data_IF_286610299306
#
_entry.id   IF_286610299306
#
_cell.length_a   1.000
_cell.length_b   1.000
_cell.length_c   1.000
_cell.angle_alpha   90.00
_cell.angle_beta   90.00
_cell.angle_gamma   90.00
#
_symmetry.space_group_name_H-M   'P 1'
#
loop_
_entity.id
_entity.type
_entity.pdbx_description
1 polymer ?
#
# COMPACT_ATOMS: atom_id res chain seq x y z
N UNK A 1 0.34 -13.37 5.72
CA UNK A 1 -0.18 -14.01 5.01
C UNK A 1 0.28 -12.82 3.78
N UNK A 2 0.80 -12.90 2.61
CA UNK A 2 0.40 -12.10 1.49
C UNK A 2 -1.30 -10.70 1.57
N UNK A 3 -2.48 -11.91 1.19
CA UNK A 3 -3.54 -11.39 1.12
C UNK A 3 -3.85 -10.88 2.45
N UNK A 4 -3.24 -10.96 3.75
CA UNK A 4 -4.18 -10.33 4.87
C UNK A 4 -3.28 -8.69 4.70
N UNK A 5 -2.25 -8.48 4.02
CA UNK A 5 -1.18 -7.14 4.28
C UNK A 5 -2.42 -6.56 3.46
N UNK A 6 -2.99 -7.23 2.10
CA UNK A 6 -3.75 -6.41 1.23
C UNK A 6 -5.07 -5.56 1.82
N UNK A 7 -5.53 -6.46 2.81
CA UNK A 7 -6.97 -6.49 2.94
C UNK A 7 -6.65 -5.66 4.22
N UNK A 8 -5.43 -5.35 4.71
CA UNK A 8 -5.28 -4.52 5.92
C UNK A 8 -4.83 -3.28 5.53
N UNK A 9 -4.93 -2.96 4.43
CA UNK A 9 -4.49 -1.83 3.34
C UNK A 9 -6.40 -1.29 2.81
N UNK A 10 -6.64 -2.35 1.87
CA UNK A 10 -7.87 -1.82 2.12
C UNK A 10 -8.51 -1.46 3.16
N UNK A 11 -8.90 -1.95 4.12
CA UNK A 11 -9.24 -1.32 5.79
C UNK A 11 -9.19 -0.01 5.83
N UNK A 12 -7.86 -0.11 6.04
CA UNK A 12 -6.88 1.55 6.39
C UNK A 12 -7.38 2.46 5.55
N UNK A 13 -7.52 2.18 4.21
CA UNK A 13 -7.52 3.38 3.07
C UNK A 13 -8.84 3.70 2.97
N UNK A 14 -9.90 2.93 3.55
CA UNK A 14 -11.20 3.25 3.78
C UNK A 14 -11.51 4.04 5.23
N UNK A 15 -10.99 3.37 5.70
CA UNK A 15 -11.06 4.34 7.39
C UNK A 15 -10.29 5.74 7.05
N UNK A 16 -9.35 5.51 6.46
CA UNK A 16 -8.52 7.23 6.26
C UNK A 16 -9.07 7.96 5.65
N UNK A 17 -10.22 7.58 4.78
CA UNK A 17 -10.61 8.15 3.56
C UNK A 17 -12.08 8.74 4.42
N UNK A 18 -12.73 8.17 5.81
CA UNK A 18 -13.75 8.72 6.62
C UNK A 18 -12.95 10.02 8.02
N UNK A 19 -12.07 9.81 7.93
CA UNK A 19 -11.60 10.41 9.35
C UNK A 19 -11.23 12.02 9.03
N UNK A 20 -11.46 12.45 9.93
CA UNK A 20 -10.84 13.70 10.15
C UNK A 20 -9.80 13.62 11.33
N UNK A 21 -8.74 13.24 10.57
CA UNK A 21 -7.42 13.45 11.82
C UNK A 21 -6.40 14.69 10.86
N UNK A 22 -5.81 14.63 11.66
CA UNK A 22 -4.52 15.95 12.02
C UNK A 22 -4.05 15.64 10.57
N UNK A 23 -3.70 16.74 9.80
CA UNK A 23 -2.94 17.35 8.59
C UNK A 23 -3.53 16.18 7.25
N UNK A 24 -4.53 16.35 6.47
CA UNK A 24 -5.09 15.45 5.45
C UNK A 24 -3.83 15.42 5.07
N UNK A 25 -3.72 14.04 4.35
CA UNK A 25 -2.06 14.00 3.63
C UNK A 25 -2.81 14.50 2.39
N UNK A 26 -1.52 15.48 1.84
CA UNK A 26 -1.84 16.36 0.28
C UNK A 26 -2.69 14.89 -0.21
N UNK A 27 -2.94 15.70 -1.43
CA UNK A 27 -3.32 15.73 -3.00
C UNK A 27 -2.98 14.87 -3.77
N UNK A 28 -1.18 14.60 -3.74
CA UNK A 28 -0.15 13.83 -4.20
C UNK A 28 -0.27 12.87 -3.66
N UNK A 29 0.12 12.65 -2.27
CA UNK A 29 -0.22 11.05 -1.67
C UNK A 29 -1.07 10.25 -1.70
N UNK A 30 -2.80 10.99 -1.56
CA UNK A 30 -3.63 10.40 -2.05
C UNK A 30 -3.71 10.32 -3.38
N UNK A 31 -2.85 11.04 -3.96
CA UNK A 31 -3.32 10.53 -6.30
C UNK A 31 -2.37 8.81 -5.92
N UNK A 32 -0.86 9.11 -4.70
CA UNK A 32 -0.40 7.56 -5.12
C UNK A 32 -0.88 6.67 -4.30
N UNK A 33 -1.05 6.83 -3.49
CA UNK A 33 -2.38 6.23 -2.85
C UNK A 33 -3.05 5.12 -3.88
N UNK A 34 -4.10 6.07 -4.47
CA UNK A 34 -5.16 5.36 -5.26
C UNK A 34 -4.36 4.53 -6.27
N UNK A 35 -3.28 5.20 -6.74
CA UNK A 35 -2.55 3.93 -7.55
C UNK A 35 -2.11 2.66 -7.30
N UNK A 36 -1.67 2.66 -6.08
CA UNK A 36 -1.28 1.29 -5.33
C UNK A 36 -2.40 0.23 -5.14
N UNK A 37 -3.65 1.28 -5.16
CA UNK A 37 -4.77 0.44 -4.53
C UNK A 37 -5.40 -0.31 -6.00
N UNK A 38 -5.01 0.60 -7.22
CA UNK A 38 -5.88 0.37 -8.38
C UNK A 38 -4.77 -0.78 -8.92
N UNK A 39 -3.19 -1.04 -8.68
CA UNK A 39 -2.93 -2.38 -8.82
C UNK A 39 -3.33 -3.45 -7.63
N UNK A 40 -3.35 -3.26 -6.69
CA UNK A 40 -3.73 -4.29 -5.71
C UNK A 40 -5.08 -4.71 -6.28
N UNK A 41 -6.10 -4.07 -6.83
CA UNK A 41 -7.25 -4.45 -7.04
C UNK A 41 -7.26 -5.51 -8.44
N UNK A 42 -6.14 -5.15 -9.19
CA UNK A 42 -5.88 -5.17 -10.46
C UNK A 42 -5.40 -6.72 -10.09
N UNK A 43 -4.43 -7.00 -9.59
CA UNK A 43 -3.71 -8.45 -8.82
C UNK A 43 -4.92 -9.02 -8.29
N UNK A 44 -5.73 -8.59 -7.94
CA UNK A 44 -7.13 -9.35 -6.68
C UNK A 44 -7.68 -10.38 -7.31
N UNK A 45 -8.38 -10.68 -7.05
CA UNK A 45 -9.24 -12.28 -7.78
C UNK A 45 -8.70 -13.69 -7.60
N UNK A 46 -9.87 -14.39 -7.83
CA UNK A 46 -9.06 -15.82 -7.61
C UNK A 46 -8.33 -16.46 -8.53
N UNK A 47 -8.30 -15.96 -9.93
CA UNK A 47 -7.50 -15.64 -11.33
C UNK A 47 -6.24 -15.63 -11.22
N UNK A 48 -6.04 -14.49 -10.32
CA UNK A 48 -4.81 -13.93 -10.28
C UNK A 48 -3.59 -14.78 -8.81
N UNK A 49 -4.45 -15.62 -8.03
CA UNK A 49 -4.06 -16.23 -6.64
C UNK A 49 -2.50 -16.60 -6.69
N UNK A 50 -1.82 -17.39 -7.73
CA UNK A 50 -0.65 -17.13 -7.77
C UNK A 50 0.28 -15.72 -7.65
N UNK A 51 0.12 -14.68 -7.70
CA UNK A 51 0.57 -13.42 -8.28
C UNK A 51 0.76 -13.37 -6.11
N UNK A 52 0.04 -13.35 -5.59
CA UNK A 52 -0.23 -13.61 -4.22
C UNK A 52 0.66 -14.12 -3.29
N UNK A 53 1.58 -15.54 -4.11
CA UNK A 53 2.34 -16.22 -3.59
C UNK A 53 3.60 -15.57 -2.92
N UNK A 54 4.60 -16.29 -2.08
CA UNK A 54 5.47 -15.58 -1.26
C UNK A 54 6.66 -15.10 -2.69
N UNK A 55 6.69 -16.26 -3.40
CA UNK A 55 7.91 -16.48 -4.62
C UNK A 55 7.48 -14.80 -5.45
N UNK A 56 6.03 -14.42 -5.89
CA UNK A 56 5.53 -14.00 -6.27
C UNK A 56 5.56 -12.70 -5.85
N UNK A 57 5.86 -12.21 -4.61
CA UNK A 57 6.31 -10.93 -3.81
C UNK A 57 7.28 -10.73 -4.29
N UNK A 58 8.72 -11.42 -4.64
CA UNK A 58 9.82 -11.31 -4.85
C UNK A 58 10.05 -10.55 -6.30
N UNK A 59 9.31 -11.00 -7.16
CA UNK A 59 9.54 -11.29 -8.79
C UNK A 59 8.01 -10.77 -9.71
N UNK A 60 7.18 -10.71 -9.24
CA UNK A 60 5.72 -10.12 -9.77
C UNK A 60 6.06 -8.69 -10.02
N UNK A 61 5.93 -8.74 -11.47
CA UNK A 61 6.04 -6.78 -11.71
C UNK A 61 4.38 -5.72 -10.90
N UNK A 62 3.61 -6.28 -10.69
CA UNK A 62 2.26 -5.44 -9.78
C UNK A 62 3.07 -5.38 -8.17
N UNK A 63 3.87 -6.39 -7.73
CA UNK A 63 4.47 -5.80 -6.02
C UNK A 63 6.03 -5.12 -6.41
N UNK A 64 6.49 -5.27 -7.66
CA UNK A 64 7.81 -4.22 -7.50
C UNK A 64 7.20 -2.82 -8.15
N UNK A 65 5.49 -2.90 -8.62
CA UNK A 65 5.29 -1.19 -9.02
C UNK A 65 4.62 -0.88 -7.34
N UNK A 66 4.04 -1.60 -6.59
CA UNK A 66 3.11 -1.43 -5.56
C UNK A 66 4.58 -1.00 -4.77
N UNK A 67 5.72 -1.73 -4.30
CA UNK A 67 6.57 -0.68 -3.74
C UNK A 67 7.50 0.09 -4.20
N UNK A 68 7.60 0.06 -5.33
CA UNK A 68 7.96 1.78 -6.01
C UNK A 68 6.96 2.86 -5.74
N UNK A 69 5.62 2.87 -5.76
CA UNK A 69 4.70 3.22 -5.51
C UNK A 69 4.75 4.07 -3.78
N UNK A 70 4.69 3.12 -3.17
CA UNK A 70 5.17 2.92 -1.84
C UNK A 70 5.95 3.80 -1.20
N UNK A 71 7.69 3.26 -1.81
CA UNK A 71 8.23 4.48 -1.09
C UNK A 71 8.36 5.80 -1.97
N UNK A 72 7.68 6.38 -3.18
CA UNK A 72 7.67 7.44 -3.75
C UNK A 72 6.35 8.03 -2.72
N UNK A 73 5.35 7.51 -1.97
CA UNK A 73 4.54 8.07 -1.37
C UNK A 73 5.07 8.29 0.43
N UNK A 74 6.07 7.10 0.19
CA UNK A 74 7.03 7.65 2.30
C UNK A 74 8.25 8.85 1.68
N UNK A 75 8.67 8.67 0.68
CA UNK A 75 9.41 9.88 0.70
C UNK A 75 9.07 10.96 0.66
N UNK A 76 7.65 11.29 -0.39
CA UNK A 76 6.78 12.98 -0.18
C UNK A 76 6.45 13.12 1.45
N UNK A 77 6.19 11.98 2.46
CA UNK A 77 5.64 12.53 3.52
C UNK A 77 6.97 12.46 4.74
N UNK A 78 8.23 12.03 4.30
CA UNK A 78 9.29 12.18 5.36
C UNK A 78 10.32 12.37 5.04
N UNK A 79 10.48 12.69 3.68
CA UNK A 79 11.47 13.20 3.01
C UNK A 79 12.93 12.50 2.74
N UNK A 80 13.37 11.27 3.27
CA UNK A 80 13.86 9.47 2.80
C UNK A 80 13.20 8.58 3.01
N UNK A 81 13.17 7.85 2.28
CA UNK A 81 12.48 6.72 2.45
C UNK A 81 13.69 5.06 3.22
N UNK A 82 14.93 5.62 3.72
CA UNK A 82 16.03 5.38 4.16
C UNK A 82 15.77 5.80 5.82
N UNK A 83 14.70 6.35 6.04
CA UNK A 83 14.73 6.49 7.62
C UNK A 83 13.94 4.90 7.69
N UNK A 84 13.83 4.26 9.20
CA UNK A 84 13.57 3.29 9.15
C UNK A 84 11.70 3.36 9.18
N UNK A 85 11.31 1.87 9.00
CA UNK A 85 10.04 2.05 8.43
C UNK A 85 9.71 2.23 9.39
N UNK A 86 8.02 3.54 9.25
CA UNK A 86 7.25 3.78 10.63
C UNK A 86 6.72 2.36 11.29
N UNK A 87 6.80 2.86 12.80
CA UNK A 87 6.10 1.62 13.53
C UNK A 87 4.35 1.12 12.74
N UNK A 88 4.27 -0.34 12.71
CA UNK A 88 2.66 -0.05 11.88
C UNK A 88 2.61 -1.15 13.83
N UNK A 89 1.51 -0.45 14.10
CA UNK A 89 0.69 -0.61 15.45
C UNK A 89 -0.63 -1.14 14.64
N UNK A 90 -0.49 -2.68 14.21
CA UNK A 90 -1.84 -3.23 13.91
C UNK A 90 -3.18 -2.71 15.20
N UNK A 91 -3.88 -2.17 14.88
CA UNK A 91 -4.71 -1.74 15.44
C UNK A 91 -5.56 -3.64 15.22
N UNK A 92 -5.97 -4.34 16.16
CA UNK A 92 -6.75 -5.21 16.85
C UNK A 92 -8.48 -5.36 17.09
#
# INVERSE_FOLDING_TARGET
MTDELALEFDDVFLLLAGSQQEEPLDEEAMRKLRLIDAVLEEMSGGENAERWSREALATDEGWHQVRALARDVLVSLQGDWRLPLPEIHVVR
#
